data_IF_552077529487
#
_entry.id   IF_552077529487
#
_cell.length_a   1.000
_cell.length_b   1.000
_cell.length_c   1.000
_cell.angle_alpha   90.00
_cell.angle_beta   90.00
_cell.angle_gamma   90.00
#
_symmetry.space_group_name_H-M   'P 1'
#
loop_
_entity.id
_entity.type
_entity.pdbx_description
1 polymer ?
#
# COMPACT_ATOMS: atom_id res chain seq x y z
N UNK A 1 -12.32 -2.36 -2.90
CA UNK A 1 -11.24 -1.88 -4.01
C UNK A 1 -11.23 -0.15 -4.08
N UNK A 2 -10.31 -0.02 -4.60
CA UNK A 2 -10.27 1.19 -4.47
C UNK A 2 -10.12 1.97 -6.03
N UNK A 3 -10.60 3.29 -6.34
CA UNK A 3 -10.22 3.71 -7.79
C UNK A 3 -8.90 4.63 -6.90
N UNK A 4 -8.38 4.62 -8.37
CA UNK A 4 -7.01 5.97 -8.18
C UNK A 4 -7.18 6.97 -9.46
N UNK A 5 -7.12 8.28 -9.04
CA UNK A 5 -6.99 9.15 -10.17
C UNK A 5 -5.61 9.33 -10.96
N UNK A 6 -5.96 9.92 -11.77
CA UNK A 6 -4.45 10.18 -12.74
C UNK A 6 -3.64 10.90 -11.92
N UNK A 7 -2.14 10.96 -11.93
CA UNK A 7 -1.94 11.88 -11.10
C UNK A 7 -0.29 11.65 -11.41
N UNK A 8 0.56 12.84 -11.58
CA UNK A 8 2.08 13.07 -12.38
C UNK A 8 2.51 11.95 -11.04
N UNK A 9 4.13 11.42 -11.69
CA UNK A 9 4.68 10.50 -11.03
C UNK A 9 6.31 10.54 -11.60
N UNK A 10 7.33 9.96 -11.24
CA UNK A 10 8.27 9.96 -11.83
C UNK A 10 9.17 8.45 -11.86
N UNK A 11 9.92 8.55 -12.58
CA UNK A 11 11.18 7.85 -12.14
C UNK A 11 12.15 7.74 -10.71
N UNK A 12 12.23 6.62 -9.82
CA UNK A 12 12.60 6.75 -8.44
C UNK A 12 13.92 6.89 -8.72
N UNK A 13 14.80 6.53 -10.06
CA UNK A 13 16.19 6.71 -10.69
C UNK A 13 16.57 7.62 -11.28
N UNK A 14 15.83 8.15 -12.04
CA UNK A 14 16.53 9.17 -13.03
C UNK A 14 15.96 10.49 -12.69
N UNK A 15 14.68 10.41 -12.10
CA UNK A 15 13.48 11.90 -11.80
C UNK A 15 12.64 12.35 -12.83
N UNK A 16 12.70 11.49 -14.15
CA UNK A 16 11.94 11.47 -15.20
C UNK A 16 10.27 11.65 -15.11
N UNK A 17 9.46 12.66 -15.66
CA UNK A 17 8.30 12.79 -15.47
C UNK A 17 7.41 11.38 -16.02
N UNK A 18 6.72 10.81 -15.50
CA UNK A 18 6.02 9.59 -15.65
C UNK A 18 4.62 9.62 -15.58
N UNK A 19 3.08 9.99 -16.03
CA UNK A 19 2.42 9.96 -15.46
C UNK A 19 1.80 8.68 -15.47
N UNK A 20 0.99 8.79 -14.08
CA UNK A 20 0.46 7.77 -13.44
C UNK A 20 -0.81 7.94 -13.55
N UNK A 21 -1.19 6.70 -14.71
CA UNK A 21 -2.63 6.33 -14.94
C UNK A 21 -3.96 5.90 -13.84
N UNK A 22 -5.14 6.80 -14.38
CA UNK A 22 -6.05 6.22 -13.07
C UNK A 22 -6.20 4.97 -13.51
N UNK A 23 -6.44 4.08 -12.36
CA UNK A 23 -6.57 2.56 -12.21
C UNK A 23 -7.55 2.16 -10.92
N UNK A 24 -7.74 0.92 -11.23
CA UNK A 24 -8.09 0.14 -9.99
C UNK A 24 -7.31 -1.23 -9.33
N UNK A 25 -7.24 -0.74 -8.13
CA UNK A 25 -6.00 -1.23 -7.04
C UNK A 25 -6.97 -2.06 -5.76
N UNK A 26 -6.20 -3.03 -5.66
CA UNK A 26 -6.32 -4.12 -4.21
C UNK A 26 -6.07 -3.13 -3.13
N UNK A 27 -7.30 -3.31 -2.26
CA UNK A 27 -6.40 -2.90 -0.85
C UNK A 27 -6.74 -4.16 0.26
N UNK A 28 -5.88 -4.79 0.87
CA UNK A 28 -6.53 -5.69 1.98
C UNK A 28 -6.51 -4.89 3.53
N UNK A 29 -7.83 -5.25 4.33
CA UNK A 29 -7.79 -4.52 4.85
C UNK A 29 -8.17 -6.28 6.34
N UNK A 30 -6.93 -6.36 7.16
CA UNK A 30 -6.70 -7.41 8.05
C UNK A 30 -8.03 -7.31 8.89
N UNK A 31 -8.53 -8.58 9.40
CA UNK A 31 -9.86 -9.10 9.94
C UNK A 31 -9.04 -8.75 11.37
N UNK A 32 -9.88 -8.72 12.46
CA UNK A 32 -9.23 -8.44 14.19
C UNK A 32 -8.28 -9.71 14.34
N UNK A 33 -8.37 -10.69 13.58
CA UNK A 33 -8.11 -11.97 14.33
C UNK A 33 -6.62 -12.19 13.70
N UNK A 34 -6.52 -11.69 12.72
CA UNK A 34 -5.29 -11.39 12.14
C UNK A 34 -3.98 -10.33 12.83
N UNK A 35 -5.13 -9.18 12.92
CA UNK A 35 -4.59 -8.06 13.86
C UNK A 35 -4.08 -8.60 15.31
N UNK A 36 -4.60 -8.88 15.95
CA UNK A 36 -4.51 -9.68 17.26
C UNK A 36 -2.80 -10.89 17.02
N UNK A 37 -3.02 -11.64 16.31
CA UNK A 37 -1.92 -12.52 16.28
C UNK A 37 -0.83 -11.87 15.68
N UNK A 38 -0.31 -10.91 15.05
CA UNK A 38 0.30 -10.61 14.27
C UNK A 38 0.68 -9.34 15.55
N UNK A 39 0.02 -8.72 16.24
CA UNK A 39 0.43 -7.96 17.33
C UNK A 39 0.98 -8.87 18.81
N UNK A 40 0.66 -9.91 18.53
CA UNK A 40 1.06 -11.12 19.78
C UNK A 40 2.16 -11.61 19.35
N UNK A 41 2.71 -11.92 18.24
CA UNK A 41 3.96 -12.62 17.60
C UNK A 41 4.76 -11.29 17.74
N UNK A 42 4.65 -10.39 17.25
CA UNK A 42 5.44 -8.62 17.40
C UNK A 42 5.78 -8.59 18.88
N UNK A 43 4.94 -8.54 19.88
CA UNK A 43 4.73 -7.84 21.22
C UNK A 43 6.08 -8.96 22.02
N UNK A 44 6.38 -9.96 21.40
CA UNK A 44 7.55 -11.06 22.36
C UNK A 44 8.68 -10.72 21.95
N UNK A 45 9.11 -9.65 21.30
CA UNK A 45 10.79 -8.76 21.09
C UNK A 45 10.91 -7.27 22.25
N UNK A 46 9.95 -7.33 23.43
CA UNK A 46 10.18 -6.55 23.91
C UNK A 46 10.57 -7.43 25.52
#
# INVERSE_FOLDING_TARGET
LRDKSKRPGRNPNSGEEIPVSARRVVTFRPGQKLKHRVETYAGTNK
#
